data_IF_829209232559
#
_entry.id   IF_829209232559
#
_cell.length_a   1.000
_cell.length_b   1.000
_cell.length_c   1.000
_cell.angle_alpha   90.00
_cell.angle_beta   90.00
_cell.angle_gamma   90.00
#
_symmetry.space_group_name_H-M   'P 1'
#
loop_
_entity.id
_entity.type
_entity.pdbx_description
1 polymer ?
#
# COMPACT_ATOMS: atom_id res chain seq x y z
N UNK A 1 -8.94 15.72 13.04
CA UNK A 1 -10.23 15.45 12.32
C UNK A 1 -11.14 14.30 12.74
N UNK A 2 -12.10 14.02 13.18
CA UNK A 2 -12.15 12.99 14.55
C UNK A 2 -13.28 11.93 13.16
N UNK A 3 -13.34 10.56 13.11
CA UNK A 3 -14.39 9.92 12.91
C UNK A 3 -14.97 9.47 14.31
N UNK A 4 -16.19 10.11 14.66
CA UNK A 4 -16.84 9.60 15.69
C UNK A 4 -17.26 8.27 16.26
N UNK A 5 -17.40 7.91 17.09
CA UNK A 5 -17.22 6.13 17.40
C UNK A 5 -16.54 5.20 17.84
N UNK A 6 -14.91 5.79 17.75
CA UNK A 6 -14.14 4.81 18.14
C UNK A 6 -12.43 4.80 17.77
N UNK A 7 -12.28 5.90 17.63
CA UNK A 7 -11.25 6.50 17.87
C UNK A 7 -9.63 5.73 17.11
N UNK A 8 -9.90 5.75 15.92
CA UNK A 8 -8.64 5.93 15.01
C UNK A 8 -7.57 6.85 15.05
N UNK A 9 -6.53 6.84 15.63
CA UNK A 9 -5.65 8.34 15.77
C UNK A 9 -5.52 8.28 13.91
N UNK A 10 -5.48 9.57 13.34
CA UNK A 10 -4.46 9.82 12.09
C UNK A 10 -3.67 10.40 12.05
N UNK A 11 -2.27 9.64 12.20
CA UNK A 11 -0.68 9.47 12.72
C UNK A 11 -0.08 10.83 10.72
N UNK A 12 -0.67 10.75 10.05
CA UNK A 12 -0.50 11.35 8.74
C UNK A 12 -1.59 11.37 8.21
N UNK A 13 -2.24 12.62 7.68
CA UNK A 13 -3.66 12.91 7.12
C UNK A 13 -2.84 13.09 5.33
N UNK A 14 -4.24 12.46 4.83
CA UNK A 14 -3.95 12.74 3.03
C UNK A 14 -3.76 14.13 2.93
N UNK A 15 -2.81 14.94 1.98
CA UNK A 15 -2.14 15.97 1.46
C UNK A 15 -0.71 16.13 1.36
N UNK A 16 -0.51 17.13 1.21
CA UNK A 16 1.07 17.95 0.86
C UNK A 16 1.70 17.59 1.97
N UNK A 17 2.64 17.30 1.91
CA UNK A 17 4.10 17.13 3.40
C UNK A 17 5.33 17.04 2.15
N UNK A 18 6.35 17.93 3.09
CA UNK A 18 7.51 17.98 2.44
C UNK A 18 8.19 18.18 1.50
N UNK A 19 7.16 18.58 0.22
CA UNK A 19 7.40 18.59 -1.14
C UNK A 19 6.41 17.52 -1.89
N UNK A 20 5.90 16.71 -1.11
CA UNK A 20 5.56 15.54 -1.74
C UNK A 20 3.88 15.00 -1.53
N UNK A 21 2.85 14.81 -2.08
CA UNK A 21 1.38 14.81 -1.50
C UNK A 21 1.47 13.25 -1.23
N UNK A 22 0.70 12.59 -0.07
CA UNK A 22 0.63 11.81 1.07
C UNK A 22 -0.68 11.71 0.52
N UNK A 23 -1.25 10.65 -0.65
CA UNK A 23 -2.62 10.21 -1.29
C UNK A 23 -3.52 9.11 -0.54
N UNK A 24 -3.28 9.26 0.75
CA UNK A 24 -3.87 8.55 2.04
C UNK A 24 -4.23 9.11 3.19
N UNK A 25 -4.39 8.07 4.50
CA UNK A 25 -4.30 8.28 5.72
C UNK A 25 -3.79 7.43 6.20
N UNK A 26 -2.53 7.79 6.93
CA UNK A 26 -1.54 7.02 7.99
C UNK A 26 -2.52 6.67 9.36
N UNK A 27 -3.00 5.79 9.80
CA UNK A 27 -3.98 5.33 10.66
C UNK A 27 -2.70 4.46 11.63
N UNK A 28 -2.33 5.56 13.15
CA UNK A 28 -1.50 4.88 14.09
C UNK A 28 -2.36 3.85 15.11
N UNK A 29 -2.63 3.06 14.67
CA UNK A 29 -3.07 1.52 15.61
C UNK A 29 -1.97 0.48 16.01
N UNK A 30 -2.31 -0.10 16.93
CA UNK A 30 -1.97 -1.40 16.26
C UNK A 30 -3.56 -2.66 16.52
N UNK A 31 -3.23 -3.65 15.70
CA UNK A 31 -4.60 -4.53 15.66
C UNK A 31 -5.16 -5.05 14.55
N UNK A 32 -6.23 -5.18 13.95
CA UNK A 32 -6.66 -5.00 13.12
C UNK A 32 -7.24 -4.01 12.30
N UNK A 33 -7.02 -4.09 10.39
CA UNK A 33 -7.57 -3.03 10.23
C UNK A 33 -8.89 -3.50 9.61
N UNK A 34 -10.28 -2.97 9.85
CA UNK A 34 -11.58 -3.38 9.15
C UNK A 34 -11.88 -2.49 8.34
N UNK A 35 -12.73 -3.62 7.43
CA UNK A 35 -13.52 -2.71 6.08
C UNK A 35 -14.59 -1.56 6.76
N UNK A 36 -14.33 -0.34 6.59
CA UNK A 36 -15.69 0.48 6.65
C UNK A 36 -17.07 0.71 6.12
N UNK A 37 -16.54 -0.20 4.80
CA UNK A 37 -17.95 -0.56 4.03
C UNK A 37 -17.96 -2.17 3.45
N UNK A 38 -18.55 -2.48 2.63
CA UNK A 38 -18.79 -3.86 1.52
C UNK A 38 -17.76 -3.58 0.71
N UNK A 39 -16.78 -4.41 0.95
CA UNK A 39 -15.46 -4.48 -0.39
C UNK A 39 -16.11 -5.26 -1.34
N UNK A 40 -15.66 -5.28 -2.76
CA UNK A 40 -16.33 -6.15 -3.37
C UNK A 40 -14.57 -6.30 -4.61
N UNK A 41 -14.66 -7.44 -5.58
CA UNK A 41 -13.35 -7.59 -6.71
C UNK A 41 -12.24 -7.87 -5.66
N UNK A 42 -12.14 -8.12 -4.79
CA UNK A 42 -10.65 -8.29 -3.88
C UNK A 42 -9.61 -8.75 -4.49
N UNK A 43 -8.08 -7.41 -4.42
CA UNK A 43 -7.30 -8.20 -4.70
C UNK A 43 -6.15 -8.00 -3.46
N UNK A 44 -5.00 -8.73 -3.55
CA UNK A 44 -4.02 -8.52 -2.62
C UNK A 44 -2.74 -8.58 -3.01
N UNK A 45 -2.10 -7.68 -2.52
CA UNK A 45 -0.44 -8.36 -2.73
C UNK A 45 0.11 -8.36 -1.55
N UNK A 46 1.23 -8.98 -1.91
CA UNK A 46 2.18 -9.48 -0.69
C UNK A 46 3.29 -8.90 -0.90
N UNK A 47 3.73 -8.58 0.77
CA UNK A 47 4.85 -7.90 1.14
C UNK A 47 5.37 -8.12 1.76
N UNK A 48 6.75 -7.59 2.51
CA UNK A 48 7.93 -8.00 3.47
C UNK A 48 8.02 -6.85 4.31
N UNK A 49 8.43 -6.98 5.68
CA UNK A 49 9.49 -6.40 6.67
C UNK A 49 10.41 -6.99 7.42
N UNK A 50 11.27 -6.31 7.70
CA UNK A 50 12.33 -6.23 8.47
C UNK A 50 12.39 -5.69 9.73
N UNK A 51 13.67 -6.73 10.72
CA UNK A 51 13.48 -5.86 12.27
C UNK A 51 15.17 -5.47 11.68
N UNK A 52 15.00 -3.97 11.81
CA UNK A 52 16.33 -3.34 11.81
C UNK A 52 17.31 -3.50 12.33
N UNK A 53 18.34 -3.02 12.85
CA UNK A 53 19.30 -3.70 14.05
C UNK A 53 18.88 -2.89 15.25
N UNK A 54 18.60 -1.57 15.36
CA UNK A 54 17.42 -1.27 16.35
C UNK A 54 16.56 -1.82 17.31
N UNK A 55 16.04 -2.93 16.54
CA UNK A 55 14.46 -3.71 16.84
C UNK A 55 13.37 -2.76 16.32
N UNK A 56 13.39 -2.08 15.38
CA UNK A 56 12.30 -1.16 14.46
C UNK A 56 11.86 -2.06 14.17
N UNK A 57 10.56 -2.67 13.23
CA UNK A 57 9.70 -2.97 12.32
C UNK A 57 10.13 -1.91 10.87
N UNK A 58 10.47 -2.33 9.86
CA UNK A 58 10.56 -1.51 9.20
C UNK A 58 10.40 -2.39 7.55
N UNK A 59 9.64 -1.57 6.10
CA UNK A 59 9.49 -2.51 5.38
C UNK A 59 10.40 -2.85 4.42
N UNK A 60 10.17 -3.39 3.77
CA UNK A 60 11.56 -3.99 2.58
C UNK A 60 10.61 -4.71 1.11
N UNK A 61 11.14 -4.08 0.46
CA UNK A 61 10.43 -3.95 -0.97
C UNK A 61 11.00 -4.76 -2.20
N UNK A 62 10.68 -5.14 -3.07
CA UNK A 62 11.97 -5.63 -4.62
C UNK A 62 11.30 -5.04 -5.54
N UNK A 63 11.87 -4.12 -6.54
CA UNK A 63 11.87 -3.54 -7.59
C UNK A 63 12.15 -4.19 -8.64
N UNK A 64 11.66 -4.47 -9.74
CA UNK A 64 12.40 -4.86 -10.65
C UNK A 64 12.64 -4.30 -12.23
N UNK A 65 13.60 -4.08 -12.79
CA UNK A 65 13.38 -3.29 -14.08
C UNK A 65 14.22 -4.05 -15.10
N UNK A 66 13.36 -4.23 -16.28
CA UNK A 66 14.33 -4.57 -17.60
C UNK A 66 15.79 -3.40 -17.68
N UNK A 67 16.69 -3.97 -18.20
CA UNK A 67 17.50 -2.96 -18.72
C UNK A 67 18.72 -3.61 -19.61
N UNK A 68 18.77 -2.73 -20.99
CA UNK A 68 19.15 -3.06 -21.75
C UNK A 68 20.83 -3.03 -21.52
N UNK A 69 21.51 -4.58 -21.93
CA UNK A 69 23.00 -4.56 -21.83
C UNK A 69 23.35 -4.82 -22.87
N UNK A 70 24.60 -3.98 -23.34
CA UNK A 70 25.49 -4.26 -24.26
C UNK A 70 26.55 -5.20 -23.97
N UNK A 71 26.50 -6.06 -24.08
CA UNK A 71 27.55 -7.73 -24.47
C UNK A 71 29.51 -6.58 -25.02
N UNK A 72 29.99 -6.61 -23.85
CA UNK A 72 31.16 -5.88 -24.11
C UNK A 72 32.34 -6.49 -25.19
N UNK A 73 31.87 -8.19 -25.06
CA UNK A 73 32.76 -8.87 -26.25
C UNK A 73 31.73 -8.68 -27.43
N UNK A 74 30.77 -9.19 -27.50
CA UNK A 74 29.72 -9.51 -28.71
C UNK A 74 29.78 -8.91 -29.18
N UNK A 75 29.18 -7.45 -28.49
CA UNK A 75 28.61 -6.56 -29.17
C UNK A 75 26.74 -6.32 -29.04
N UNK A 76 26.65 -7.36 -29.33
CA UNK A 76 24.73 -7.48 -28.71
C UNK A 76 24.71 -7.06 -27.57
N UNK A 77 23.12 -6.51 -28.08
CA UNK A 77 21.97 -5.93 -27.53
C UNK A 77 20.91 -7.21 -26.34
N UNK A 78 21.27 -7.20 -24.99
CA UNK A 78 20.59 -8.21 -24.78
C UNK A 78 19.70 -7.75 -23.17
N UNK A 79 18.91 -7.74 -23.18
CA UNK A 79 17.75 -7.18 -22.52
C UNK A 79 17.58 -8.16 -21.18
N UNK A 80 18.08 -7.54 -19.85
CA UNK A 80 18.21 -9.30 -18.43
C UNK A 80 17.22 -7.65 -17.50
N UNK A 81 16.84 -8.71 -16.77
CA UNK A 81 15.88 -8.39 -15.59
C UNK A 81 17.10 -8.00 -14.69
N UNK A 82 17.15 -7.04 -13.98
CA UNK A 82 17.40 -6.31 -12.83
C UNK A 82 16.72 -6.17 -11.68
N UNK A 83 17.13 -7.32 -10.33
CA UNK A 83 15.94 -7.05 -8.94
C UNK A 83 17.29 -6.18 -8.21
N UNK A 84 16.23 -5.24 -7.73
CA UNK A 84 17.02 -4.07 -6.71
C UNK A 84 16.23 -4.81 -4.96
N UNK A 85 16.71 -4.85 -4.09
CA UNK A 85 15.99 -4.80 -3.19
C UNK A 85 16.11 -3.35 -2.40
N UNK A 86 14.77 -3.07 -1.49
CA UNK A 86 14.80 -1.63 -0.89
C UNK A 86 14.61 -1.66 0.11
N UNK A 87 14.62 -0.74 1.27
CA UNK A 87 13.94 -0.68 2.59
C UNK A 87 13.88 0.96 3.08
N UNK A 88 13.38 1.47 3.82
CA UNK A 88 13.56 2.72 4.70
C UNK A 88 14.69 2.62 5.16
N UNK A 89 15.60 3.93 5.54
CA UNK A 89 16.40 4.16 6.56
C UNK A 89 16.19 5.86 7.00
N UNK A 90 15.26 5.85 8.32
CA UNK A 90 14.64 7.09 8.56
C UNK A 90 13.62 6.96 7.63
N UNK A 91 13.13 8.28 6.94
CA UNK A 91 12.11 8.80 5.71
C UNK A 91 12.50 8.27 4.92
N UNK A 92 13.66 7.98 4.46
CA UNK A 92 13.98 8.17 2.42
C UNK A 92 14.36 6.57 2.11
N UNK A 93 13.69 5.92 1.56
CA UNK A 93 14.05 4.77 0.62
C UNK A 93 15.47 4.83 0.12
N UNK A 94 16.07 3.41 0.55
CA UNK A 94 17.52 3.25 0.36
C UNK A 94 17.28 1.93 -0.49
N UNK A 95 18.59 2.09 -1.15
CA UNK A 95 18.70 0.11 -2.03
C UNK A 95 19.34 -0.62 -0.59
N UNK A 96 18.40 -1.82 -0.53
CA UNK A 96 18.55 -2.92 1.14
C UNK A 96 20.49 -3.60 0.14
N UNK A 97 21.52 -3.43 0.78
CA UNK A 97 22.51 -4.01 0.42
C UNK A 97 22.52 -5.34 1.76
N UNK A 98 23.64 -5.94 1.25
CA UNK A 98 24.42 -7.09 1.97
C UNK A 98 24.49 -7.02 3.54
N UNK A 99 25.54 -5.87 3.54
CA UNK A 99 25.92 -5.36 4.49
C UNK A 99 24.31 -5.32 5.31
N UNK A 100 23.60 -4.13 4.93
CA UNK A 100 22.40 -3.79 5.90
C UNK A 100 21.90 -5.25 6.18
N UNK A 101 21.48 -6.44 5.42
CA UNK A 101 21.15 -7.38 5.70
C UNK A 101 21.76 -7.84 7.07
N UNK A 102 22.90 -8.33 6.87
CA UNK A 102 23.97 -8.92 7.73
C UNK A 102 23.92 -8.71 9.22
N UNK A 103 24.05 -6.93 9.22
CA UNK A 103 23.81 -6.37 10.79
C UNK A 103 22.49 -6.80 11.11
N UNK A 104 21.41 -6.67 10.04
CA UNK A 104 19.74 -6.42 11.02
C UNK A 104 19.71 -8.13 11.18
N UNK A 105 20.38 -9.54 10.42
CA UNK A 105 20.21 -10.65 10.74
C UNK A 105 20.83 -11.33 11.70
N UNK A 106 22.28 -10.66 12.33
CA UNK A 106 22.78 -11.25 13.17
C UNK A 106 21.85 -10.80 14.36
N UNK A 107 21.40 -9.51 14.25
CA UNK A 107 20.77 -8.92 15.66
C UNK A 107 19.81 -9.19 16.09
N UNK A 108 18.78 -10.17 14.86
CA UNK A 108 17.48 -10.09 15.06
C UNK A 108 17.12 -11.52 13.98
N UNK A 109 18.24 -12.36 14.27
CA UNK A 109 18.14 -13.37 13.52
C UNK A 109 17.04 -14.50 13.01
N UNK A 110 15.68 -14.40 14.12
CA UNK A 110 14.55 -15.00 14.28
C UNK A 110 13.31 -14.58 13.99
N UNK A 111 13.60 -12.88 13.27
CA UNK A 111 12.82 -12.12 12.55
C UNK A 111 13.27 -12.07 11.05
N UNK A 112 14.68 -11.86 11.20
CA UNK A 112 14.65 -11.34 9.28
C UNK A 112 15.27 -12.69 8.48
N UNK A 113 15.59 -12.24 7.44
CA UNK A 113 15.82 -13.20 6.27
C UNK A 113 17.13 -13.02 6.09
N UNK A 114 18.18 -13.93 5.53
CA UNK A 114 19.07 -13.29 4.94
C UNK A 114 19.49 -12.94 3.32
N UNK A 115 20.26 -12.04 2.86
CA UNK A 115 20.36 -11.31 1.88
C UNK A 115 20.17 -12.33 0.76
N UNK A 116 20.29 -13.45 0.96
CA UNK A 116 20.50 -14.28 -0.50
C UNK A 116 19.04 -15.17 -0.65
N UNK A 117 18.32 -14.99 1.01
CA UNK A 117 16.78 -15.37 1.10
C UNK A 117 15.59 -14.39 0.26
N UNK A 118 16.05 -12.90 0.46
CA UNK A 118 15.09 -12.00 0.25
C UNK A 118 15.39 -11.70 -1.37
N UNK A 119 16.84 -11.90 -1.66
CA UNK A 119 16.77 -12.04 -3.16
C UNK A 119 16.37 -12.93 -4.05
N UNK A 120 16.13 -14.50 -3.58
CA UNK A 120 15.46 -15.37 -4.01
C UNK A 120 13.97 -15.03 -4.20
N UNK A 121 13.41 -14.47 -3.12
CA UNK A 121 12.10 -14.32 -2.60
C UNK A 121 11.07 -13.82 -3.78
N UNK A 122 10.25 -14.17 -4.94
CA UNK A 122 9.57 -13.67 -5.74
C UNK A 122 9.06 -12.34 -5.54
N UNK A 123 9.24 -11.54 -6.51
CA UNK A 123 9.45 -10.11 -6.50
C UNK A 123 7.77 -9.38 -6.27
N UNK A 124 6.89 -10.44 -7.21
CA UNK A 124 4.90 -10.39 -6.59
C UNK A 124 5.09 -10.88 -5.22
N UNK A 125 6.35 -11.34 -4.21
CA UNK A 125 5.94 -11.40 -2.36
C UNK A 125 6.87 -10.36 -2.25
N UNK A 126 7.01 -8.97 -2.34
CA UNK A 126 7.96 -8.31 -1.74
C UNK A 126 7.49 -6.91 -2.56
N UNK A 127 6.25 -6.50 -2.93
CA UNK A 127 5.04 -5.57 -3.17
C UNK A 127 5.83 -4.63 -2.29
N UNK A 128 5.74 -3.05 -3.23
CA UNK A 128 5.76 -1.75 -2.28
C UNK A 128 4.97 -1.38 -1.34
N UNK A 129 3.46 -1.84 -2.00
CA UNK A 129 2.52 -1.58 -1.50
C UNK A 129 2.74 -2.52 0.24
N UNK A 130 3.00 -4.16 0.10
CA UNK A 130 3.20 -4.78 1.32
C UNK A 130 2.21 -5.19 1.32
N UNK A 131 2.01 -6.24 2.28
CA UNK A 131 1.29 -7.19 2.18
C UNK A 131 -0.37 -5.86 2.10
N UNK A 132 -1.12 -5.75 0.96
CA UNK A 132 -2.46 -4.90 0.99
C UNK A 132 -3.42 -5.74 0.02
N UNK A 133 -4.83 -5.22 0.86
CA UNK A 133 -6.07 -5.18 0.49
C UNK A 133 -6.05 -4.59 -0.42
N UNK A 134 -7.12 -4.51 -1.38
CA UNK A 134 -7.23 -3.22 -2.40
C UNK A 134 -9.30 -4.40 -2.46
N UNK A 135 -9.91 -3.05 -3.06
CA UNK A 135 -11.07 -3.81 -3.31
C UNK A 135 -12.46 -2.99 -4.05
N UNK A 136 -13.60 -2.90 -4.75
CA UNK A 136 -14.11 -1.66 -5.43
C UNK A 136 -15.35 -1.81 -4.11
N UNK A 137 -15.49 -0.11 -3.92
CA UNK A 137 -17.11 -0.15 -4.01
C UNK A 137 -17.52 1.05 -4.53
N UNK A 138 -18.84 0.58 -4.92
CA UNK A 138 -19.72 1.90 -5.39
C UNK A 138 -20.91 2.49 -4.81
N UNK A 139 -21.12 3.84 -5.75
CA UNK A 139 -22.00 4.75 -5.55
C UNK A 139 -22.50 5.09 -6.87
N UNK A 140 -23.57 4.63 -7.17
CA UNK A 140 -24.58 4.89 -8.35
C UNK A 140 -23.73 4.36 -9.11
N UNK A 141 -23.31 4.74 -10.19
CA UNK A 141 -22.49 3.82 -11.31
C UNK A 141 -21.33 3.94 -11.23
N UNK A 142 -20.65 4.21 -10.41
CA UNK A 142 -18.93 4.92 -9.83
C UNK A 142 -18.71 3.61 -9.35
N UNK A 143 -17.33 2.90 -9.30
CA UNK A 143 -16.63 2.07 -8.88
C UNK A 143 -15.08 2.90 -8.50
N UNK A 144 -15.16 2.97 -6.82
CA UNK A 144 -14.10 3.97 -6.43
C UNK A 144 -13.07 2.54 -5.46
N UNK A 145 -12.09 2.54 -5.79
CA UNK A 145 -10.68 1.55 -5.26
C UNK A 145 -10.54 1.66 -3.83
N UNK A 146 -10.86 1.16 -2.93
CA UNK A 146 -10.73 0.94 -1.55
C UNK A 146 -8.99 0.45 -0.97
N UNK A 147 -8.05 0.75 -0.78
CA UNK A 147 -6.84 0.39 -0.55
C UNK A 147 -6.52 0.46 1.13
N UNK A 148 -5.99 -0.50 1.45
CA UNK A 148 -5.57 -1.11 2.52
C UNK A 148 -3.61 -1.57 2.68
N UNK A 149 -2.68 -0.85 3.49
CA UNK A 149 -1.57 -1.07 3.02
C UNK A 149 -0.43 -1.26 4.21
N UNK A 150 0.36 -2.27 3.96
CA UNK A 150 1.48 -2.35 5.49
C UNK A 150 0.95 -3.14 6.36
N UNK A 151 0.31 -4.64 5.93
CA UNK A 151 -0.46 -5.70 6.84
C UNK A 151 0.37 -6.30 7.00
N UNK A 152 0.50 -6.96 8.47
CA UNK A 152 1.81 -8.38 8.87
C UNK A 152 1.16 -9.07 7.94
N UNK A 153 -0.20 -9.73 8.23
CA UNK A 153 -0.58 -11.24 7.66
C UNK A 153 -2.00 -11.13 6.82
N UNK A 154 -1.87 -11.92 6.05
CA UNK A 154 -2.93 -11.87 5.14
C UNK A 154 -4.29 -12.72 5.11
N UNK A 155 -4.20 -13.50 6.28
CA UNK A 155 -5.02 -15.28 6.51
C UNK A 155 -6.69 -14.48 6.99
N UNK A 156 -6.63 -13.24 7.51
CA UNK A 156 -8.23 -12.77 7.55
C UNK A 156 -9.17 -12.86 6.23
N UNK A 157 -8.10 -12.64 5.25
CA UNK A 157 -9.04 -12.35 3.65
C UNK A 157 -8.48 -13.62 2.83
N UNK A 158 -7.83 -14.75 3.70
CA UNK A 158 -7.83 -15.78 2.91
C UNK A 158 -9.02 -16.42 2.71
N UNK A 159 -9.43 -17.44 1.87
CA UNK A 159 -10.34 -18.74 2.05
C UNK A 159 -9.50 -19.88 2.48
N UNK A 160 -10.55 -20.89 2.83
CA UNK A 160 -10.09 -21.93 3.36
C UNK A 160 -9.26 -22.27 2.41
N UNK A 161 -9.24 -22.67 1.22
CA UNK A 161 -8.33 -23.55 -0.37
C UNK A 161 -7.66 -22.98 -0.37
N UNK A 162 -6.69 -21.69 0.58
CA UNK A 162 -5.49 -20.68 0.01
C UNK A 162 -5.66 -20.08 -0.66
N UNK A 163 -6.65 -19.95 -1.35
CA UNK A 163 -7.13 -18.57 -2.37
C UNK A 163 -7.26 -17.25 -1.37
N UNK A 164 -7.94 -16.04 -1.44
CA UNK A 164 -8.34 -14.83 -1.35
C UNK A 164 -9.89 -14.71 -1.42
N UNK A 165 -10.56 -14.45 -0.35
CA UNK A 165 -11.50 -14.03 -0.61
C UNK A 165 -12.20 -12.65 -1.63
N UNK A 166 -13.15 -12.80 -2.20
CA UNK A 166 -13.42 -11.59 -3.37
C UNK A 166 -14.19 -10.67 -3.19
N UNK A 167 -15.17 -11.16 -1.56
CA UNK A 167 -15.42 -9.90 -0.90
C UNK A 167 -15.22 -9.82 0.50
N UNK A 168 -15.39 -8.59 0.70
CA UNK A 168 -15.32 -8.41 2.55
C UNK A 168 -16.11 -7.59 2.71
N UNK A 169 -16.88 -8.17 3.67
CA UNK A 169 -18.41 -7.01 4.16
C UNK A 169 -17.96 -5.97 5.52
N UNK A 170 -18.85 -5.11 5.54
CA UNK A 170 -18.29 -3.93 6.63
C UNK A 170 -18.08 -4.78 7.91
N UNK A 171 -17.45 -3.72 8.81
CA UNK A 171 -16.48 -4.54 9.95
C UNK A 171 -16.13 -6.07 9.57
N UNK A 172 -15.63 -6.06 8.51
CA UNK A 172 -14.84 -7.39 8.30
C UNK A 172 -13.52 -6.86 8.40
N UNK A 173 -12.58 -8.08 9.10
CA UNK A 173 -10.93 -7.36 9.07
C UNK A 173 -10.39 -7.68 7.71
N UNK A 174 -9.83 -6.74 7.22
CA UNK A 174 -8.96 -6.84 5.86
C UNK A 174 -7.10 -7.09 6.37
N UNK A 175 -7.03 -7.07 7.51
CA UNK A 175 -5.68 -7.53 7.88
C UNK A 175 -5.19 -7.15 9.39
N UNK A 176 -3.93 -6.97 10.11
CA UNK A 176 -2.89 -6.84 11.23
C UNK A 176 -2.51 -5.68 10.48
N UNK A 177 -1.96 -4.74 11.00
CA UNK A 177 -1.28 -3.33 10.86
C UNK A 177 -0.38 -4.06 11.51
N UNK A 178 1.27 -3.40 10.77
CA UNK A 178 2.56 -3.69 10.71
C UNK A 178 3.52 -3.02 9.38
N UNK A 179 4.27 -2.98 9.59
CA UNK A 179 5.64 -2.23 8.16
C UNK A 179 5.70 -2.85 7.22
N UNK A 180 4.90 -3.54 6.69
CA UNK A 180 5.13 -4.38 5.09
C UNK A 180 5.50 -3.09 3.90
N UNK A 181 6.51 -3.33 3.40
CA UNK A 181 6.30 -2.47 1.61
C UNK A 181 7.39 -1.58 1.73
N UNK A 182 7.02 -0.25 1.29
CA UNK A 182 7.52 1.10 1.27
C UNK A 182 6.69 1.75 2.49
N UNK A 183 7.37 1.26 3.68
CA UNK A 183 7.07 1.84 5.55
C UNK A 183 7.87 1.73 6.30
N UNK A 184 8.34 3.30 7.05
CA UNK A 184 8.84 3.61 8.17
C UNK A 184 9.07 3.14 9.74
N UNK A 185 7.53 2.22 10.26
CA UNK A 185 7.18 1.55 10.90
C UNK A 185 5.85 1.79 11.23
N UNK A 186 5.12 0.74 12.00
CA UNK A 186 3.93 -0.01 12.25
C UNK A 186 2.76 1.33 12.14
N UNK A 187 2.24 1.34 10.90
CA UNK A 187 0.94 1.90 10.58
C UNK A 187 -0.32 1.42 9.69
N UNK A 188 -1.01 1.88 9.49
CA UNK A 188 -2.04 1.31 8.10
C UNK A 188 -2.23 2.68 7.66
N UNK A 189 -1.83 2.12 6.17
CA UNK A 189 -2.15 3.24 5.72
C UNK A 189 -3.74 2.97 4.60
N UNK A 190 -4.55 3.57 4.47
CA UNK A 190 -5.90 3.82 3.94
C UNK A 190 -5.96 4.84 2.85
N UNK A 191 -6.33 4.31 1.31
CA UNK A 191 -5.95 5.15 0.22
C UNK A 191 -7.88 4.69 -0.09
N UNK A 192 -7.50 5.86 -0.58
CA UNK A 192 -9.30 5.58 -2.07
C UNK A 192 -8.76 6.38 -3.11
N UNK A 193 -9.17 5.49 -4.23
CA UNK A 193 -9.05 6.15 -5.47
C UNK A 193 -10.20 6.21 -6.07
N UNK A 194 -10.57 7.36 -6.86
CA UNK A 194 -12.18 7.75 -7.62
C UNK A 194 -12.05 6.45 -8.50
N UNK A 195 -11.45 6.19 -9.36
CA UNK A 195 -11.84 4.94 -10.57
C UNK A 195 -12.03 5.96 -12.03
N UNK A 196 -12.05 7.71 -11.37
CA UNK A 196 -13.25 8.41 -12.52
C UNK A 196 -11.71 9.20 -13.27
N UNK A 197 -11.44 9.20 -14.71
CA UNK A 197 -10.44 10.24 -15.39
C UNK A 197 -11.53 11.33 -15.38
N UNK A 198 -12.69 11.93 -15.03
CA UNK A 198 -12.85 12.86 -15.29
C UNK A 198 -12.55 13.69 -13.26
N UNK A 199 -12.56 15.34 -13.72
CA UNK A 199 -11.80 15.95 -12.89
C UNK A 199 -13.05 15.70 -11.46
N UNK A 200 -12.33 15.67 -10.35
CA UNK A 200 -13.13 16.38 -9.28
C UNK A 200 -13.47 17.45 -8.46
N UNK A 201 -14.25 17.85 -8.74
CA UNK A 201 -14.15 19.39 -7.97
C UNK A 201 -14.75 19.55 -6.74
N UNK A 202 -13.93 18.48 -5.84
CA UNK A 202 -13.66 18.34 -4.10
C UNK A 202 -12.71 18.68 -3.94
N UNK A 203 -11.88 19.77 -4.21
CA UNK A 203 -10.67 20.59 -4.44
C UNK A 203 -9.53 19.94 -3.32
N UNK A 204 -9.40 20.18 -2.17
CA UNK A 204 -8.10 19.77 -1.64
C UNK A 204 -8.51 18.32 -0.88
N UNK A 205 -9.63 17.71 -1.33
CA UNK A 205 -9.73 16.53 -0.92
C UNK A 205 -9.37 15.52 -2.02
N UNK A 206 -9.07 16.12 -2.99
CA UNK A 206 -9.16 15.48 -4.10
C UNK A 206 -7.07 15.90 -4.48
N UNK A 207 -6.57 14.87 -4.97
CA UNK A 207 -5.20 14.33 -5.97
C UNK A 207 -5.18 13.76 -6.97
N UNK A 208 -4.65 14.38 -8.03
CA UNK A 208 -4.41 13.79 -9.44
C UNK A 208 -2.74 13.13 -8.91
N UNK A 209 -2.75 11.82 -8.94
CA UNK A 209 -1.68 10.76 -8.53
C UNK A 209 -0.81 11.05 -9.62
N UNK A 210 -1.66 11.41 -10.73
CA UNK A 210 -0.74 11.56 -12.42
C UNK A 210 -0.45 12.88 -12.94
N UNK A 211 -0.33 13.73 -12.16
CA UNK A 211 -0.06 15.30 -12.30
C UNK A 211 0.89 15.29 -12.91
N UNK A 212 2.13 15.11 -12.21
CA UNK A 212 3.68 14.79 -13.15
C UNK A 212 4.08 15.04 -14.31
N UNK A 213 2.81 13.87 -15.04
CA UNK A 213 2.90 13.31 -16.61
C UNK A 213 1.42 13.89 -17.24
N UNK A 214 0.75 14.99 -16.57
CA UNK A 214 0.14 16.09 -17.40
C UNK A 214 0.48 16.79 -18.60
N UNK A 215 1.84 16.78 -18.97
CA UNK A 215 2.14 17.24 -20.21
C UNK A 215 2.70 16.19 -21.03
N UNK A 216 2.37 15.01 -20.67
CA UNK A 216 3.24 13.73 -21.77
C UNK A 216 1.87 13.49 -22.57
N UNK A 217 1.74 12.76 -23.69
CA UNK A 217 1.03 11.95 -24.59
C UNK A 217 0.64 10.99 -23.70
N UNK A 218 -0.67 10.52 -23.84
CA UNK A 218 -1.53 9.65 -23.36
C UNK A 218 -1.67 9.79 -21.91
N UNK A 219 -1.42 10.91 -21.21
CA UNK A 219 -1.63 11.22 -19.85
C UNK A 219 -2.73 10.75 -19.47
N UNK A 220 -3.29 9.98 -18.21
CA UNK A 220 -4.58 9.90 -17.95
C UNK A 220 -4.97 10.40 -16.29
N UNK A 221 -5.30 10.49 -15.85
CA UNK A 221 -5.52 11.55 -14.51
C UNK A 221 -5.96 10.14 -13.77
N UNK A 222 -5.64 10.02 -12.43
CA UNK A 222 -6.12 9.09 -11.81
C UNK A 222 -6.19 9.52 -10.35
N UNK A 223 -7.27 9.71 -9.69
CA UNK A 223 -7.66 10.67 -8.39
C UNK A 223 -7.62 10.07 -7.56
N UNK A 224 -7.21 10.20 -6.42
CA UNK A 224 -6.94 9.70 -4.77
C UNK A 224 -7.99 10.77 -4.67
N UNK A 225 -8.86 10.09 -2.90
CA UNK A 225 -9.48 11.26 -2.38
C UNK A 225 -9.35 10.94 -1.16
N UNK A 226 -9.16 11.88 -0.28
CA UNK A 226 -8.98 12.05 1.09
C UNK A 226 -10.19 10.50 1.47
N UNK A 227 -9.53 9.98 2.47
CA UNK A 227 -10.38 8.76 3.09
C UNK A 227 -11.44 9.26 4.05
N UNK A 228 -11.25 10.27 4.77
CA UNK A 228 -12.17 10.73 6.02
C UNK A 228 -13.39 11.38 4.98
N UNK A 229 -13.14 12.15 4.15
CA UNK A 229 -14.26 12.96 3.47
C UNK A 229 -14.54 11.90 2.60
N UNK A 230 -14.29 10.95 1.66
CA UNK A 230 -14.98 10.03 1.33
C UNK A 230 -15.86 8.82 2.29
N UNK A 231 -15.50 8.70 3.15
CA UNK A 231 -16.14 7.92 4.38
C UNK A 231 -17.23 8.45 4.56
N UNK A 232 -17.02 10.17 5.11
CA UNK A 232 -18.10 10.66 5.41
C UNK A 232 -19.24 11.40 4.86
N UNK A 233 -19.00 11.84 3.66
CA UNK A 233 -19.58 12.79 2.87
C UNK A 233 -20.25 12.04 1.17
N UNK A 234 -19.38 10.87 1.48
CA UNK A 234 -20.20 9.83 0.46
C UNK A 234 -20.01 8.46 0.69
N UNK A 235 -19.60 7.52 1.39
CA UNK A 235 -19.95 6.67 1.22
C UNK A 235 -21.34 5.99 2.70
N UNK A 236 -20.80 6.63 3.53
CA UNK A 236 -21.67 6.82 4.87
C UNK A 236 -23.09 7.34 4.47
N UNK A 237 -23.12 8.63 3.45
CA UNK A 237 -24.56 9.11 2.88
C UNK A 237 -25.22 8.30 1.93
N UNK A 238 -24.21 7.05 1.43
CA UNK A 238 -24.84 5.83 0.47
C UNK A 238 -25.58 5.21 0.95
N UNK A 239 -24.31 4.76 2.15
CA UNK A 239 -24.61 3.21 2.77
C UNK A 239 -26.18 3.80 3.67
N UNK A 240 -26.32 4.72 3.98
CA UNK A 240 -27.41 4.92 4.67
C UNK A 240 -29.00 5.47 3.33
N UNK A 241 -28.61 5.99 2.49
CA UNK A 241 -29.84 5.52 1.48
C UNK A 241 -30.26 4.45 0.92
N UNK A 242 -29.31 3.57 1.20
CA UNK A 242 -29.52 1.77 1.13
C UNK A 242 -29.90 1.27 2.54
N UNK A 243 -30.57 2.13 3.45
CA UNK A 243 -30.64 1.74 4.46
C UNK A 243 -29.75 0.69 5.22
N UNK A 244 -28.24 0.83 5.29
CA UNK A 244 -27.80 0.31 5.82
C UNK A 244 -27.06 1.09 6.71
N UNK A 245 -27.55 0.49 8.14
CA UNK A 245 -26.70 1.35 9.20
C UNK A 245 -25.12 1.85 9.09
N UNK A 246 -25.17 3.20 9.11
CA UNK A 246 -23.34 3.66 8.39
C UNK A 246 -22.98 3.93 10.36
#
# INVERSE_FOLDING_TARGET
>A
MELKDGKVVVNSPFGERWGRFHNGNDLAHAGKFMAPVDIENVKVTQGKERTNEAGKAVGIWKESKTVDFRDPVTGLRTKTKVETLHTMVGDDPKPYTREMADKDYNKHPSKNLTYDQLMATPAHQMSKDGNSVSGTYKIGDQNYTLRFKHLSDLSMVQNSSGGFKTTISKGGAVGVIASTGYSTGNHAHFQVESGSHLPTNVGKYTNDMNKDSANKKGYKPSYSIDPIYFLNQMAGPNEEKEGRTW
#
